data_IF_739396561652
#
_entry.id   IF_739396561652
#
_cell.length_a   1.000
_cell.length_b   1.000
_cell.length_c   1.000
_cell.angle_alpha   90.00
_cell.angle_beta   90.00
_cell.angle_gamma   90.00
#
_symmetry.space_group_name_H-M   'P 1'
#
loop_
_entity.id
_entity.type
_entity.pdbx_description
1 polymer ?
#
# COMPACT_ATOMS: atom_id res chain seq x y z
N UNK A 1 20.10 -5.23 -15.84
CA UNK A 1 21.07 -4.48 -15.29
C UNK A 1 20.22 -3.60 -13.86
N UNK A 2 20.18 -3.89 -12.74
CA UNK A 2 19.57 -3.87 -11.49
C UNK A 2 20.48 -2.80 -11.63
N UNK A 3 19.82 -1.35 -11.70
CA UNK A 3 20.19 -0.07 -11.14
C UNK A 3 19.88 0.36 -9.90
N UNK A 4 20.73 -0.40 -8.47
CA UNK A 4 20.43 0.50 -7.11
C UNK A 4 20.87 1.65 -7.28
N UNK A 5 19.91 2.51 -7.37
CA UNK A 5 19.34 3.77 -7.29
C UNK A 5 20.01 3.88 -5.68
N UNK A 6 20.96 4.65 -5.61
CA UNK A 6 21.79 4.80 -4.08
C UNK A 6 21.01 6.06 -3.56
N UNK A 7 19.60 5.45 -3.13
CA UNK A 7 18.81 6.75 -2.37
C UNK A 7 20.02 7.26 -1.48
N UNK A 8 20.04 8.42 -1.52
CA UNK A 8 20.33 9.31 -0.12
C UNK A 8 19.49 8.95 0.96
N UNK A 9 20.19 9.26 2.28
CA UNK A 9 19.40 9.07 3.74
C UNK A 9 18.16 9.62 3.86
N UNK A 10 18.27 10.92 2.99
CA UNK A 10 17.84 12.11 3.07
C UNK A 10 16.48 12.14 1.88
N UNK A 11 16.49 11.91 0.57
CA UNK A 11 15.29 11.29 -0.32
C UNK A 11 15.32 10.22 0.31
N UNK A 12 15.47 9.02 0.49
CA UNK A 12 14.87 7.97 1.32
C UNK A 12 13.73 7.99 2.58
N UNK A 13 13.89 9.13 3.36
CA UNK A 13 13.52 9.67 4.41
C UNK A 13 12.28 10.34 4.06
N UNK A 14 12.44 11.21 3.01
CA UNK A 14 11.04 12.20 2.43
C UNK A 14 10.35 10.84 1.76
N UNK A 15 10.91 9.70 0.47
CA UNK A 15 9.99 8.87 0.32
C UNK A 15 9.18 8.18 1.39
N UNK A 16 9.61 7.72 2.58
CA UNK A 16 9.25 7.43 3.50
C UNK A 16 8.12 7.94 4.09
N UNK A 17 8.29 9.73 4.64
CA UNK A 17 7.36 10.41 4.39
C UNK A 17 6.31 10.71 3.61
N UNK A 18 6.43 10.50 2.48
CA UNK A 18 5.63 10.48 1.00
C UNK A 18 4.13 9.50 1.28
N UNK A 19 4.74 8.35 1.21
CA UNK A 19 4.28 7.32 1.18
C UNK A 19 3.35 7.06 2.78
N UNK A 20 4.21 7.51 3.54
CA UNK A 20 3.07 7.55 5.01
C UNK A 20 2.12 8.46 4.76
N UNK A 21 2.15 9.65 4.33
CA UNK A 21 0.86 10.35 4.29
C UNK A 21 0.16 10.30 3.21
N UNK A 22 0.30 9.80 2.17
CA UNK A 22 -0.22 8.73 1.14
C UNK A 22 -1.77 8.00 2.21
N UNK A 23 -0.99 7.09 2.67
CA UNK A 23 -1.57 5.99 3.56
C UNK A 23 -2.15 6.45 4.14
N UNK A 24 -1.69 7.20 5.38
CA UNK A 24 -2.98 8.02 6.07
C UNK A 24 -4.16 8.83 5.88
N UNK A 25 -3.92 9.69 4.34
CA UNK A 25 -4.86 10.35 3.70
C UNK A 25 -5.88 8.59 2.91
N UNK A 26 -5.58 8.50 2.32
CA UNK A 26 -6.15 6.88 2.07
C UNK A 26 -7.23 6.39 2.72
N UNK A 27 -6.20 6.24 3.91
CA UNK A 27 -7.30 5.68 4.96
C UNK A 27 -8.66 6.28 5.42
N UNK A 28 -8.70 7.60 5.61
CA UNK A 28 -9.93 8.40 5.53
C UNK A 28 -10.89 8.33 4.45
N UNK A 29 -10.19 8.09 2.91
CA UNK A 29 -11.21 8.37 2.21
C UNK A 29 -11.98 6.90 1.86
N UNK A 30 -11.14 5.88 2.40
CA UNK A 30 -11.87 4.53 2.44
C UNK A 30 -12.71 4.03 3.60
N UNK A 31 -12.24 4.91 4.78
CA UNK A 31 -13.19 4.71 6.19
C UNK A 31 -14.55 5.63 5.52
N UNK A 32 -14.26 6.70 4.74
CA UNK A 32 -15.59 7.54 4.16
C UNK A 32 -16.30 6.81 3.25
N UNK A 33 -15.97 6.59 2.63
CA UNK A 33 -16.56 4.81 1.40
C UNK A 33 -16.58 4.10 2.07
N UNK A 34 -16.53 3.65 2.95
CA UNK A 34 -16.91 2.30 3.69
C UNK A 34 -18.37 3.14 4.63
N UNK A 35 -18.32 3.72 5.19
CA UNK A 35 -19.88 4.74 5.88
C UNK A 35 -21.06 5.50 5.02
N UNK A 36 -20.57 5.47 3.37
CA UNK A 36 -21.51 6.20 2.75
C UNK A 36 -21.64 5.45 2.02
N UNK A 37 -21.28 3.98 1.20
CA UNK A 37 -21.22 2.61 0.51
C UNK A 37 -20.68 1.61 0.38
N UNK A 38 -21.15 1.06 2.19
CA UNK A 38 -20.63 -0.50 2.45
C UNK A 38 -20.52 -1.87 1.92
N UNK A 39 -21.87 -1.93 0.90
CA UNK A 39 -21.60 -2.57 0.10
C UNK A 39 -21.11 -2.61 -1.08
N UNK A 40 -21.27 -1.80 -2.03
CA UNK A 40 -20.07 -1.50 -2.55
C UNK A 40 -18.63 -1.65 -2.36
N UNK A 41 -18.17 -0.94 -0.95
CA UNK A 41 -16.80 -0.95 -0.70
C UNK A 41 -16.31 -2.28 -0.27
N UNK A 42 -17.19 -3.29 -0.01
CA UNK A 42 -16.86 -4.54 0.77
C UNK A 42 -16.20 -5.16 -0.57
N UNK A 43 -16.52 -5.17 -1.68
CA UNK A 43 -16.05 -5.81 -3.03
C UNK A 43 -14.79 -5.30 -3.35
N UNK A 44 -14.02 -4.13 -3.02
CA UNK A 44 -13.46 -3.55 -3.00
C UNK A 44 -12.29 -3.47 -2.29
N UNK A 45 -12.61 -3.51 -1.02
CA UNK A 45 -11.79 -4.05 0.12
C UNK A 45 -11.48 -5.63 0.00
N UNK A 46 -12.28 -6.47 -0.41
CA UNK A 46 -11.83 -7.57 -0.46
C UNK A 46 -11.08 -8.15 -1.82
N UNK A 47 -11.44 -7.37 -3.21
CA UNK A 47 -10.12 -7.57 -4.37
C UNK A 47 -9.14 -6.76 -3.47
N UNK A 48 -8.85 -5.91 -2.56
CA UNK A 48 -7.72 -5.47 -2.15
C UNK A 48 -6.54 -6.29 -1.40
N UNK A 49 -7.62 -7.07 -0.39
CA UNK A 49 -6.55 -7.90 0.63
C UNK A 49 -6.15 -8.83 0.02
N UNK A 50 -7.03 -9.78 -1.06
CA UNK A 50 -6.79 -10.89 -2.09
C UNK A 50 -4.92 -10.05 -2.88
N UNK A 51 -5.09 -8.99 -3.29
CA UNK A 51 -3.70 -8.60 -4.34
C UNK A 51 -2.63 -8.30 -3.17
N UNK A 52 -3.14 -7.58 -2.12
CA UNK A 52 -1.78 -7.53 -0.98
C UNK A 52 -1.08 -8.77 -0.57
N UNK A 53 -2.24 -9.56 -0.16
CA UNK A 53 -2.17 -11.56 0.39
C UNK A 53 -1.17 -11.75 -0.29
N UNK A 54 -1.42 -11.73 -2.16
CA UNK A 54 -0.43 -12.52 -3.14
C UNK A 54 0.96 -11.84 -2.70
N UNK A 55 1.15 -10.18 -3.20
CA UNK A 55 2.23 -9.70 -2.75
C UNK A 55 2.92 -9.66 -1.89
N UNK A 56 2.69 -10.02 -0.49
CA UNK A 56 3.44 -10.47 0.49
C UNK A 56 3.46 -11.99 0.63
N UNK A 57 2.82 -13.11 -0.49
CA UNK A 57 3.39 -14.26 -0.31
C UNK A 57 4.51 -14.23 -1.07
N UNK A 58 4.25 -13.87 -2.80
CA UNK A 58 5.94 -13.85 -3.45
C UNK A 58 6.92 -13.25 -2.82
N UNK A 59 6.52 -11.95 -2.19
CA UNK A 59 7.73 -11.67 -1.55
C UNK A 59 8.25 -12.38 -0.39
N UNK A 60 7.53 -13.11 0.56
CA UNK A 60 8.06 -14.16 1.26
C UNK A 60 8.74 -15.55 0.94
N UNK A 61 8.39 -15.38 -0.38
CA UNK A 61 8.66 -17.06 -1.25
C UNK A 61 9.67 -16.39 -2.00
N UNK A 62 9.91 -15.40 -2.49
CA UNK A 62 11.34 -15.00 -3.19
C UNK A 62 12.28 -14.86 -1.83
N UNK A 63 12.20 -15.05 -0.56
CA UNK A 63 13.19 -14.74 0.46
C UNK A 63 13.52 -15.94 0.46
N UNK A 64 12.92 -17.01 1.05
CA UNK A 64 13.13 -17.93 0.84
C UNK A 64 14.05 -18.82 0.09
#
# INVERSE_FOLDING_TARGET
MTEKVKLSPEELQKRIKEVRDLAEKSKLEIEEMLRKRPLESAGVVFIAGIVIGILIGVSLSRRS
#
